data_IF_565440266942
#
_entry.id   IF_565440266942
#
_cell.length_a   1.000
_cell.length_b   1.000
_cell.length_c   1.000
_cell.angle_alpha   90.00
_cell.angle_beta   90.00
_cell.angle_gamma   90.00
#
_symmetry.space_group_name_H-M   'P 1'
#
loop_
_entity.id
_entity.type
_entity.pdbx_description
1 polymer ?
#
# COMPACT_ATOMS: atom_id res chain seq x y z
N UNK A 1 -40.49 35.79 7.68
CA UNK A 1 -40.56 34.41 6.67
C UNK A 1 -38.95 34.31 6.43
N UNK A 2 -37.94 35.53 6.41
CA UNK A 2 -36.54 35.49 6.02
C UNK A 2 -35.91 34.49 6.78
N UNK A 3 -36.01 34.36 8.33
CA UNK A 3 -34.98 33.84 9.27
C UNK A 3 -35.66 32.35 9.61
N UNK A 4 -36.25 31.89 8.97
CA UNK A 4 -37.14 30.45 9.19
C UNK A 4 -36.15 29.55 8.00
N UNK A 5 -36.21 30.43 6.67
CA UNK A 5 -35.41 30.05 5.69
C UNK A 5 -33.79 29.58 5.53
N UNK A 6 -33.41 30.55 6.41
CA UNK A 6 -31.64 30.41 6.92
C UNK A 6 -31.31 29.11 8.12
N UNK A 7 -32.37 29.32 9.06
CA UNK A 7 -32.21 27.97 9.71
C UNK A 7 -32.27 26.71 9.39
N UNK A 8 -33.20 26.68 8.12
CA UNK A 8 -33.58 25.35 7.25
C UNK A 8 -32.11 24.69 7.18
N UNK A 9 -31.45 26.08 6.07
CA UNK A 9 -30.12 25.84 4.99
C UNK A 9 -28.66 25.38 6.27
N UNK A 10 -28.90 26.06 7.21
CA UNK A 10 -27.99 25.80 8.07
C UNK A 10 -28.12 24.34 8.51
N UNK A 11 -29.54 23.69 8.84
CA UNK A 11 -29.55 22.37 9.33
C UNK A 11 -29.59 21.52 8.37
N UNK A 12 -29.32 21.34 7.16
CA UNK A 12 -29.22 21.14 5.71
C UNK A 12 -28.04 20.44 5.79
N UNK A 13 -27.08 21.69 5.33
CA UNK A 13 -24.90 21.87 5.56
C UNK A 13 -24.43 21.23 6.34
N UNK A 14 -25.30 21.03 7.94
CA UNK A 14 -24.40 20.24 9.22
C UNK A 14 -24.30 18.91 8.85
N UNK A 15 -25.52 17.89 8.34
CA UNK A 15 -25.68 16.89 7.48
C UNK A 15 -24.35 16.08 7.02
N UNK A 16 -23.48 16.71 6.43
CA UNK A 16 -22.48 16.37 5.56
C UNK A 16 -21.05 16.32 6.08
N UNK A 17 -21.28 15.77 7.34
CA UNK A 17 -19.66 15.53 8.19
C UNK A 17 -19.14 13.92 8.05
N UNK A 18 -18.61 13.55 6.57
CA UNK A 18 -18.33 12.53 6.12
C UNK A 18 -17.09 12.72 7.74
N UNK A 19 -17.32 11.08 8.21
CA UNK A 19 -16.23 10.91 9.03
C UNK A 19 -14.96 9.87 8.19
N UNK A 20 -13.84 10.94 8.08
CA UNK A 20 -13.34 9.88 6.85
C UNK A 20 -12.28 9.40 8.41
N UNK A 21 -12.50 7.66 8.33
CA UNK A 21 -12.14 6.73 9.18
C UNK A 21 -10.20 6.85 8.76
N UNK A 22 -9.94 6.77 9.47
CA UNK A 22 -7.91 6.27 9.10
C UNK A 22 -7.67 5.04 8.13
N UNK A 23 -7.36 4.94 7.59
CA UNK A 23 -6.62 3.65 7.20
C UNK A 23 -6.47 2.88 8.35
N UNK A 24 -6.24 1.35 8.67
CA UNK A 24 -5.70 0.61 9.12
C UNK A 24 -4.39 0.66 8.91
N UNK A 25 -3.16 0.90 10.19
CA UNK A 25 -2.01 0.70 9.95
C UNK A 25 -1.41 -0.31 9.75
N UNK A 26 -0.81 -0.38 8.15
CA UNK A 26 -0.49 -1.89 8.06
C UNK A 26 1.03 -2.63 8.90
N UNK A 27 0.91 -3.77 8.32
CA UNK A 27 1.92 -4.39 8.96
C UNK A 27 3.29 -4.13 8.36
N UNK A 28 4.18 -3.98 8.46
CA UNK A 28 5.71 -4.26 7.49
C UNK A 28 6.72 -4.99 8.05
N UNK A 29 6.53 -5.65 7.36
CA UNK A 29 7.98 -7.07 7.52
C UNK A 29 9.08 -6.53 6.24
N UNK A 30 10.25 -6.24 7.06
CA UNK A 30 11.90 -6.48 6.35
C UNK A 30 12.29 -7.84 6.86
N UNK A 31 12.27 -8.52 4.96
CA UNK A 31 13.16 -9.32 4.91
C UNK A 31 14.59 -8.80 4.30
N UNK A 32 15.69 -9.71 5.22
CA UNK A 32 17.01 -9.18 3.70
C UNK A 32 17.78 -10.21 4.10
N UNK A 33 18.33 -10.62 2.99
CA UNK A 33 19.27 -12.11 2.84
C UNK A 33 21.04 -11.56 2.84
N UNK A 34 21.74 -11.89 3.54
CA UNK A 34 23.01 -11.45 3.04
C UNK A 34 23.88 -11.90 2.13
N UNK A 35 24.64 -11.76 1.55
CA UNK A 35 25.13 -12.45 0.55
C UNK A 35 24.49 -12.50 -0.97
N UNK A 36 23.27 -12.34 -1.00
CA UNK A 36 22.07 -12.62 -1.87
C UNK A 36 22.51 -12.14 -3.63
N UNK A 37 23.34 -12.84 -4.57
CA UNK A 37 23.61 -12.20 -6.21
C UNK A 37 22.36 -11.97 -6.55
N UNK A 38 22.14 -11.12 -7.57
CA UNK A 38 21.16 -10.29 -8.47
C UNK A 38 19.95 -11.88 -9.39
N UNK A 39 20.54 -12.51 -8.88
CA UNK A 39 20.37 -13.89 -10.00
C UNK A 39 20.64 -14.75 -9.71
N UNK A 40 20.45 -15.47 -8.15
CA UNK A 40 20.39 -16.34 -7.23
C UNK A 40 18.85 -16.93 -7.20
N UNK A 41 17.76 -15.94 -7.58
CA UNK A 41 16.55 -16.78 -7.51
C UNK A 41 15.49 -16.49 -8.67
N UNK A 42 15.17 -17.14 -8.76
CA UNK A 42 14.36 -17.44 -9.70
C UNK A 42 13.54 -16.17 -10.49
N UNK A 43 12.63 -15.09 -9.52
CA UNK A 43 12.20 -13.61 -10.09
C UNK A 43 13.12 -12.78 -11.39
N UNK A 44 14.54 -13.27 -10.66
CA UNK A 44 15.92 -12.23 -11.78
C UNK A 44 16.88 -13.00 -12.58
N UNK A 45 16.11 -14.88 -13.03
CA UNK A 45 16.55 -15.65 -13.71
C UNK A 45 17.30 -16.59 -12.76
N UNK A 46 17.43 -17.04 -11.72
CA UNK A 46 18.16 -17.98 -11.14
C UNK A 46 17.59 -19.04 -11.17
N UNK A 47 18.16 -20.26 -10.79
CA UNK A 47 18.17 -21.86 -11.85
C UNK A 47 17.44 -22.45 -10.60
N UNK A 48 17.84 -21.77 -9.41
CA UNK A 48 17.00 -22.39 -8.03
C UNK A 48 15.40 -22.00 -7.95
N UNK A 49 14.65 -23.36 -7.75
CA UNK A 49 13.11 -22.72 -7.60
C UNK A 49 12.89 -22.22 -5.95
N UNK A 50 12.61 -21.01 -6.04
CA UNK A 50 12.06 -19.68 -5.02
C UNK A 50 10.48 -19.48 -5.12
N UNK A 51 10.08 -20.47 -5.40
CA UNK A 51 8.19 -20.79 -5.40
C UNK A 51 7.72 -19.53 -4.16
N UNK A 52 7.74 -19.49 -3.37
CA UNK A 52 7.65 -18.37 -2.25
C UNK A 52 7.96 -16.98 -2.73
N UNK A 53 9.56 -16.82 -2.94
CA UNK A 53 9.33 -15.17 -3.52
C UNK A 53 9.06 -14.84 -5.05
N UNK A 54 8.71 -16.14 -5.29
CA UNK A 54 7.99 -15.95 -7.03
C UNK A 54 6.42 -15.53 -6.79
N UNK A 55 6.09 -15.96 -6.28
CA UNK A 55 4.64 -15.54 -5.62
C UNK A 55 4.95 -13.97 -5.13
N UNK A 56 5.52 -13.71 -4.55
CA UNK A 56 5.64 -12.64 -3.91
C UNK A 56 5.99 -11.36 -4.90
N UNK A 57 6.99 -12.09 -5.76
CA UNK A 57 6.96 -11.14 -7.43
C UNK A 57 6.20 -10.55 -7.97
N UNK A 58 5.35 -12.03 -8.42
CA UNK A 58 4.03 -11.65 -9.13
C UNK A 58 2.82 -11.18 -8.71
N UNK A 59 2.81 -10.89 -7.40
CA UNK A 59 1.70 -10.69 -6.78
C UNK A 59 2.16 -9.26 -6.09
N UNK A 60 3.40 -8.51 -6.17
CA UNK A 60 3.47 -7.31 -5.86
C UNK A 60 4.38 -6.38 -6.93
N UNK A 61 5.05 -5.63 -6.51
CA UNK A 61 6.28 -5.15 -7.16
C UNK A 61 7.95 -5.91 -7.40
N UNK A 62 8.34 -5.62 -8.54
CA UNK A 62 9.45 -6.19 -8.38
C UNK A 62 10.33 -5.30 -9.68
N UNK A 63 11.79 -5.06 -7.80
CA UNK A 63 12.79 -4.07 -8.71
C UNK A 63 13.71 -4.77 -9.67
N UNK A 64 14.13 -3.96 -11.17
CA UNK A 64 15.07 -4.73 -11.95
C UNK A 64 16.56 -3.88 -11.28
N UNK A 65 16.50 -2.59 -10.66
CA UNK A 65 17.90 -1.62 -10.70
C UNK A 65 17.60 -1.21 -9.26
N UNK A 66 17.85 -1.80 -8.37
CA UNK A 66 17.79 -1.82 -6.70
C UNK A 66 19.63 -1.52 -6.42
N UNK A 67 20.27 -0.67 -5.51
CA UNK A 67 21.46 -0.90 -5.09
C UNK A 67 21.57 -0.54 -4.19
N UNK A 68 22.86 -0.86 -2.74
CA UNK A 68 23.34 -1.15 -2.22
C UNK A 68 24.63 0.39 -2.40
N UNK A 69 24.46 1.07 -1.29
CA UNK A 69 25.93 1.97 -1.19
C UNK A 69 27.46 1.38 -0.50
#
# INVERSE_FOLDING_TARGET
MRLRLGLSLCLLLSGMSSTTQAAPRPNIILIMSDDMGYSDIAPYGGEIATPTLSRLADGGLRFTQFYNT
#
